data_IF_331443473323
#
_entry.id   IF_331443473323
#
_cell.length_a   1.000
_cell.length_b   1.000
_cell.length_c   1.000
_cell.angle_alpha   90.00
_cell.angle_beta   90.00
_cell.angle_gamma   90.00
#
_symmetry.space_group_name_H-M   'P 1'
#
loop_
_entity.id
_entity.type
_entity.pdbx_description
1 polymer ?
#
# COMPACT_ATOMS: atom_id res chain seq x y z
N UNK A 1 -5.89 0.23 -16.02
CA UNK A 1 -5.30 -1.03 -16.02
C UNK A 1 -4.84 -1.10 -14.98
N UNK A 2 -2.97 -0.29 -14.56
CA UNK A 2 -2.17 -0.46 -13.27
C UNK A 2 -2.71 -1.25 -12.18
N UNK A 3 -3.27 -0.30 -11.79
CA UNK A 3 -4.47 0.12 -10.50
C UNK A 3 -5.16 -1.95 -10.62
N UNK A 4 -5.56 -2.04 -11.73
CA UNK A 4 -6.45 -3.41 -11.51
C UNK A 4 -5.21 -4.23 -11.20
N UNK A 5 -4.32 -4.72 -12.45
CA UNK A 5 -3.33 -5.35 -11.75
C UNK A 5 -3.06 -5.61 -10.66
N UNK A 6 -2.32 -4.90 -9.68
CA UNK A 6 -2.31 -4.41 -8.71
C UNK A 6 -2.74 -5.32 -7.77
N UNK A 7 -4.21 -5.11 -7.92
CA UNK A 7 -5.66 -5.65 -6.78
C UNK A 7 -5.46 -6.90 -7.02
N UNK A 8 -5.75 -7.05 -8.75
CA UNK A 8 -5.93 -8.95 -9.00
C UNK A 8 -4.49 -9.49 -8.17
N UNK A 9 -3.10 -9.32 -8.32
CA UNK A 9 -2.18 -9.59 -7.85
C UNK A 9 -2.29 -9.89 -6.29
N UNK A 10 -2.50 -8.59 -5.69
CA UNK A 10 -2.85 -9.31 -4.11
C UNK A 10 -4.13 -9.84 -4.00
N UNK A 11 -5.24 -10.05 -4.55
CA UNK A 11 -6.14 -10.96 -3.78
C UNK A 11 -5.62 -12.49 -4.16
N UNK A 12 -4.54 -12.89 -5.04
CA UNK A 12 -4.13 -14.01 -5.77
C UNK A 12 -3.20 -14.56 -4.63
N UNK A 13 -2.76 -13.59 -3.65
CA UNK A 13 -1.61 -14.63 -2.72
C UNK A 13 -2.19 -16.03 -2.08
N UNK A 14 -1.13 -17.12 -2.47
CA UNK A 14 -1.51 -18.27 -1.84
C UNK A 14 -1.55 -18.43 -0.32
N UNK A 15 -2.84 -17.88 0.20
CA UNK A 15 -3.37 -17.78 1.57
C UNK A 15 -4.88 -18.13 2.01
N UNK A 16 -5.22 -18.52 2.90
CA UNK A 16 -6.63 -19.09 2.76
C UNK A 16 -7.45 -17.76 2.54
N UNK A 17 -8.48 -18.01 1.48
CA UNK A 17 -8.79 -16.47 1.36
C UNK A 17 -9.78 -16.27 1.66
N UNK A 18 -10.77 -16.56 2.61
CA UNK A 18 -11.35 -16.48 3.74
C UNK A 18 -10.44 -15.38 4.70
N UNK A 19 -9.09 -15.38 5.30
CA UNK A 19 -8.34 -14.23 5.81
C UNK A 19 -7.62 -13.40 5.20
N UNK A 20 -8.26 -13.35 3.87
CA UNK A 20 -7.78 -11.97 2.93
C UNK A 20 -8.93 -10.93 2.64
N UNK A 21 -8.42 -9.79 2.81
CA UNK A 21 -9.47 -8.57 2.31
C UNK A 21 -8.46 -7.92 1.67
N UNK A 22 -9.04 -7.32 1.05
CA UNK A 22 -8.09 -6.22 -0.20
C UNK A 22 -9.91 -4.91 -0.12
N UNK A 23 -8.40 -3.63 -0.18
CA UNK A 23 -9.65 -2.14 -0.01
C UNK A 23 -8.31 -1.61 -0.82
N UNK A 24 -8.90 -0.80 -1.80
CA UNK A 24 -8.52 0.12 -2.92
C UNK A 24 -8.84 1.57 -2.48
N UNK A 25 -8.24 2.76 -2.05
CA UNK A 25 -8.46 3.80 -1.17
C UNK A 25 -8.16 4.66 -2.92
N UNK A 26 -9.18 5.39 -3.31
CA UNK A 26 -9.04 6.45 -4.31
C UNK A 26 -9.08 7.70 -3.96
N UNK A 27 -8.38 8.27 -3.58
CA UNK A 27 -8.32 9.88 -3.33
C UNK A 27 -8.86 10.88 -4.48
N UNK A 28 -8.71 10.46 -5.83
CA UNK A 28 -9.48 11.55 -6.80
C UNK A 28 -11.10 11.45 -7.08
N UNK A 29 -11.76 10.09 -6.41
CA UNK A 29 -13.29 9.66 -6.02
C UNK A 29 -13.77 9.55 -8.06
N UNK A 30 -13.05 8.75 -7.98
CA UNK A 30 -13.31 8.70 -9.93
C UNK A 30 -14.35 7.31 -10.36
N UNK A 31 -15.84 7.21 -10.52
CA UNK A 31 -16.61 6.86 -10.96
C UNK A 31 -15.97 5.73 -11.89
N UNK A 32 -14.84 5.97 -12.92
CA UNK A 32 -14.14 5.18 -13.43
C UNK A 32 -13.13 4.25 -12.82
N UNK A 33 -12.57 4.51 -12.11
CA UNK A 33 -11.83 3.97 -11.06
C UNK A 33 -12.82 3.10 -10.24
N UNK A 34 -13.84 2.87 -9.65
CA UNK A 34 -14.64 1.92 -9.70
C UNK A 34 -15.38 1.11 -10.62
N UNK A 35 -15.84 1.69 -11.30
CA UNK A 35 -15.92 0.71 -12.61
C UNK A 35 -14.97 -0.51 -12.84
N UNK A 36 -13.42 0.10 -13.08
CA UNK A 36 -12.71 -0.60 -13.71
C UNK A 36 -12.61 -1.74 -12.09
N UNK A 37 -12.39 -1.50 -10.97
CA UNK A 37 -12.67 -2.41 -10.01
C UNK A 37 -13.70 -3.50 -9.82
N UNK A 38 -14.98 -2.58 -10.09
CA UNK A 38 -16.04 -4.04 -10.34
C UNK A 38 -16.15 -4.76 -11.47
N UNK A 39 -15.03 -4.44 -12.98
CA UNK A 39 -15.10 -5.13 -13.77
C UNK A 39 -14.25 -6.28 -13.24
N UNK A 40 -12.78 -5.66 -12.87
CA UNK A 40 -12.00 -6.63 -12.15
C UNK A 40 -12.23 -7.67 -10.95
N UNK A 41 -13.36 -7.32 -10.19
CA UNK A 41 -14.27 -8.35 -9.31
C UNK A 41 -14.85 -9.14 -9.77
N UNK A 42 -15.36 -9.11 -11.15
CA UNK A 42 -15.63 -10.02 -11.80
C UNK A 42 -14.94 -11.14 -12.67
N UNK A 43 -14.03 -10.72 -13.39
CA UNK A 43 -12.50 -11.09 -13.70
C UNK A 43 -12.17 -12.38 -12.92
N UNK A 44 -12.15 -11.74 -11.31
CA UNK A 44 -11.69 -12.10 -10.08
C UNK A 44 -11.97 -13.83 -9.96
N UNK A 45 -13.11 -14.14 -10.09
CA UNK A 45 -13.96 -15.55 -10.19
C UNK A 45 -13.27 -16.68 -11.16
N UNK A 46 -12.19 -15.70 -12.13
CA UNK A 46 -11.84 -17.00 -12.74
C UNK A 46 -10.22 -16.68 -12.80
N UNK A 47 -9.41 -15.45 -12.72
CA UNK A 47 -7.98 -15.42 -12.40
C UNK A 47 -7.66 -16.04 -10.91
N UNK A 48 -8.03 -15.78 -9.78
CA UNK A 48 -8.43 -16.47 -8.39
C UNK A 48 -7.94 -17.86 -8.73
N UNK A 49 -8.76 -19.19 -9.08
CA UNK A 49 -8.81 -20.30 -9.03
C UNK A 49 -7.74 -20.38 -10.21
N UNK A 50 -8.01 -19.76 -11.11
CA UNK A 50 -6.80 -20.07 -12.39
C UNK A 50 -5.31 -20.20 -11.61
N UNK A 51 -5.27 -18.75 -11.01
CA UNK A 51 -3.30 -18.96 -10.16
C UNK A 51 -3.34 -20.03 -9.67
N UNK A 52 -4.47 -20.43 -8.47
CA UNK A 52 -4.19 -21.55 -7.39
C UNK A 52 -4.19 -22.99 -8.24
N UNK A 53 -4.79 -23.24 -9.13
CA UNK A 53 -5.26 -24.57 -9.98
C UNK A 53 -3.74 -24.86 -10.50
N UNK A 54 -3.02 -23.77 -11.29
CA UNK A 54 -1.55 -24.13 -12.03
C UNK A 54 -0.33 -23.14 -11.56
N UNK A 55 -0.59 -22.36 -10.43
CA UNK A 55 0.81 -22.01 -9.29
C UNK A 55 0.96 -21.05 -9.91
N UNK A 56 0.61 -20.38 -11.22
CA UNK A 56 1.53 -19.46 -11.78
C UNK A 56 1.83 -18.02 -11.26
N UNK A 57 3.03 -17.84 -11.69
CA UNK A 57 3.91 -16.81 -10.94
C UNK A 57 4.12 -15.69 -12.47
N UNK A 58 4.14 -14.34 -12.07
CA UNK A 58 3.77 -13.67 -11.29
C UNK A 58 2.30 -13.21 -11.37
N UNK A 59 1.60 -12.76 -9.99
CA UNK A 59 0.06 -12.74 -9.66
C UNK A 59 -0.44 -11.97 -10.79
N UNK A 60 0.58 -10.81 -11.24
CA UNK A 60 -0.21 -9.58 -11.88
C UNK A 60 -0.98 -10.43 -13.46
N UNK A 61 -1.82 -10.47 -13.69
CA UNK A 61 -2.11 -10.50 -15.65
C UNK A 61 -1.65 -10.09 -16.04
N UNK A 62 -1.50 -8.80 -16.65
CA UNK A 62 -0.90 -8.28 -17.06
C UNK A 62 0.75 -8.66 -17.31
N UNK A 63 1.56 -8.17 -16.26
CA UNK A 63 2.62 -9.20 -16.22
C UNK A 63 3.08 -10.87 -16.29
N UNK A 64 2.50 -11.65 -16.62
CA UNK A 64 1.68 -12.97 -16.42
C UNK A 64 1.82 -12.92 -18.00
N UNK A 65 0.66 -12.17 -18.59
CA UNK A 65 0.64 -12.58 -20.05
C UNK A 65 1.42 -11.61 -21.04
N UNK A 66 2.11 -11.04 -20.46
CA UNK A 66 3.81 -10.20 -21.02
C UNK A 66 4.52 -11.24 -21.28
N UNK A 67 4.48 -12.23 -20.34
CA UNK A 67 6.23 -13.05 -20.84
C UNK A 67 5.48 -14.34 -21.89
N UNK A 68 6.57 -14.03 -22.70
CA UNK A 68 6.07 -15.00 -23.72
C UNK A 68 6.79 -16.41 -22.78
N UNK A 69 5.52 -17.27 -22.65
CA UNK A 69 6.10 -18.97 -22.47
C UNK A 69 4.99 -19.98 -22.89
N UNK A 70 6.49 -20.37 -23.43
CA UNK A 70 5.98 -21.96 -24.44
C UNK A 70 5.71 -23.45 -23.45
N UNK A 71 5.46 -22.77 -22.23
CA UNK A 71 5.60 -24.16 -21.37
C UNK A 71 4.20 -24.34 -20.71
N UNK A 72 2.99 -24.12 -21.17
CA UNK A 72 1.47 -24.34 -20.74
C UNK A 72 1.27 -25.44 -21.30
N UNK A 73 0.78 -26.28 -19.53
CA UNK A 73 0.57 -27.49 -19.51
C UNK A 73 -1.24 -27.92 -20.50
N UNK A 74 -2.14 -26.73 -20.30
CA UNK A 74 -3.19 -26.09 -20.77
C UNK A 74 -3.08 -25.37 -21.33
N UNK A 75 -3.42 -25.23 -23.20
CA UNK A 75 -3.54 -24.38 -23.50
C UNK A 75 -4.62 -23.15 -23.68
N UNK A 76 -5.88 -24.46 -24.11
CA UNK A 76 -7.48 -24.01 -23.52
C UNK A 76 -7.70 -23.12 -22.86
N UNK A 77 -7.10 -23.58 -21.48
CA UNK A 77 -7.39 -22.91 -20.10
C UNK A 77 -7.07 -21.19 -20.02
N UNK A 78 -5.16 -21.31 -20.62
CA UNK A 78 -4.55 -20.21 -20.86
C UNK A 78 -5.19 -19.62 -22.11
N UNK A 79 -5.65 -20.06 -23.17
CA UNK A 79 -6.35 -18.79 -23.75
C UNK A 79 -7.40 -18.35 -23.48
N UNK A 80 -8.36 -19.24 -22.59
CA UNK A 80 -9.83 -19.19 -22.49
C UNK A 80 -9.27 -17.80 -21.15
N UNK A 81 -8.74 -17.60 -20.36
CA UNK A 81 -8.16 -16.52 -19.18
C UNK A 81 -8.01 -15.28 -20.04
N UNK A 82 -6.68 -15.35 -20.70
CA UNK A 82 -5.91 -14.55 -22.05
C UNK A 82 -7.16 -13.92 -21.97
N UNK A 83 -8.45 -14.53 -23.00
CA UNK A 83 -9.48 -13.43 -23.78
C UNK A 83 -9.78 -12.93 -22.55
N UNK A 84 -10.43 -13.39 -21.65
CA UNK A 84 -11.71 -13.07 -20.37
C UNK A 84 -10.79 -11.96 -20.01
N UNK A 85 -9.36 -11.73 -20.09
CA UNK A 85 -8.44 -10.39 -19.15
C UNK A 85 -8.28 -9.28 -20.36
N UNK A 86 -8.29 -9.80 -21.65
CA UNK A 86 -8.66 -9.28 -22.57
C UNK A 86 -9.75 -8.33 -22.97
N UNK A 87 -10.70 -8.93 -23.09
CA UNK A 87 -12.21 -8.16 -22.66
C UNK A 87 -12.67 -7.35 -21.80
N UNK A 88 -11.92 -8.03 -20.62
CA UNK A 88 -12.09 -6.83 -19.17
C UNK A 88 -11.31 -5.46 -19.53
N UNK A 89 -10.10 -5.49 -20.04
CA UNK A 89 -8.99 -4.64 -20.19
C UNK A 89 -9.55 -3.69 -21.30
N UNK A 90 -10.30 -4.13 -22.61
CA UNK A 90 -10.63 -3.63 -23.26
C UNK A 90 -12.21 -3.08 -23.20
N UNK A 91 -12.99 -3.82 -22.62
CA UNK A 91 -14.44 -2.62 -21.39
C UNK A 91 -13.66 -1.75 -20.96
N UNK A 92 -12.72 -1.69 -20.04
CA UNK A 92 -12.33 -0.38 -18.84
C UNK A 92 -11.39 0.54 -20.04
N UNK A 93 -11.09 0.38 -20.73
CA UNK A 93 -10.23 1.07 -21.92
C UNK A 93 -11.11 1.88 -22.48
N UNK A 94 -11.99 1.19 -22.85
CA UNK A 94 -12.91 1.84 -23.65
C UNK A 94 -13.54 3.23 -23.28
N UNK A 95 -14.26 2.72 -21.65
CA UNK A 95 -15.17 3.58 -20.74
C UNK A 95 -14.38 4.66 -20.41
N UNK A 96 -12.74 4.26 -20.29
CA UNK A 96 -12.14 5.03 -19.58
C UNK A 96 -11.52 6.75 -21.13
N UNK A 97 -11.61 5.87 -21.87
CA UNK A 97 -11.19 6.53 -23.10
C UNK A 97 -12.90 7.51 -23.38
N UNK A 98 -14.04 6.87 -23.26
CA UNK A 98 -15.33 7.67 -23.81
C UNK A 98 -15.50 8.58 -22.26
N UNK A 99 -14.62 8.59 -21.25
CA UNK A 99 -14.83 9.66 -20.06
C UNK A 99 -16.32 9.50 -19.52
N UNK A 100 -16.54 8.69 -19.73
CA UNK A 100 -18.11 7.80 -18.72
C UNK A 100 -18.61 6.59 -18.97
N UNK A 101 -19.21 6.41 -18.07
CA UNK A 101 -20.00 5.05 -17.89
C UNK A 101 -21.29 5.10 -18.33
N UNK A 102 -21.59 4.35 -19.62
CA UNK A 102 -23.10 3.98 -20.39
C UNK A 102 -23.96 3.50 -18.66
N UNK A 103 -25.21 4.48 -18.93
CA UNK A 103 -26.50 4.19 -18.10
C UNK A 103 -26.84 2.75 -17.61
N UNK A 104 -26.84 1.88 -18.59
CA UNK A 104 -27.02 0.84 -19.35
C UNK A 104 -26.25 -0.43 -17.52
N UNK A 105 -24.96 0.09 -17.73
CA UNK A 105 -23.54 -0.11 -16.43
C UNK A 105 -24.10 0.40 -15.49
N UNK A 106 -24.41 1.68 -15.13
CA UNK A 106 -24.60 2.27 -13.77
C UNK A 106 -25.64 1.74 -12.92
N UNK A 107 -27.07 1.20 -13.74
CA UNK A 107 -27.78 0.61 -13.46
C UNK A 107 -27.32 -0.76 -13.01
N UNK A 108 -26.54 -1.28 -13.39
CA UNK A 108 -26.13 -2.76 -12.94
C UNK A 108 -25.76 -2.79 -11.38
N UNK A 109 -25.43 -1.79 -11.01
CA UNK A 109 -24.54 -1.90 -9.13
C UNK A 109 -25.10 -0.27 -8.65
N UNK A 110 -26.15 -1.06 -7.30
CA UNK A 110 -26.19 0.62 -6.79
C UNK A 110 -25.37 1.50 -6.28
N UNK A 111 -23.97 1.29 -6.37
CA UNK A 111 -23.02 2.12 -5.87
C UNK A 111 -22.52 3.07 -6.58
N UNK A 112 -22.97 3.13 -7.95
CA UNK A 112 -23.08 4.31 -8.94
C UNK A 112 -23.65 5.17 -8.43
N UNK A 113 -24.75 5.03 -7.76
CA UNK A 113 -25.69 6.31 -7.40
C UNK A 113 -24.95 7.17 -5.73
N UNK A 114 -23.80 7.06 -5.67
CA UNK A 114 -23.31 7.72 -4.70
C UNK A 114 -22.68 8.55 -5.65
N UNK A 115 -22.36 8.68 -6.72
CA UNK A 115 -21.73 9.60 -7.69
C UNK A 115 -22.88 11.20 -8.08
N UNK A 116 -24.14 10.55 -7.91
CA UNK A 116 -25.42 11.57 -8.40
C UNK A 116 -25.18 12.86 -6.86
N UNK A 117 -24.28 12.92 -6.05
CA UNK A 117 -24.18 14.07 -5.09
C UNK A 117 -22.95 14.32 -5.12
N UNK A 118 -21.59 14.12 -5.90
CA UNK A 118 -20.56 14.57 -5.90
C UNK A 118 -20.65 15.90 -6.52
N UNK A 119 -19.92 16.88 -6.02
CA UNK A 119 -19.67 18.06 -6.63
C UNK A 119 -18.82 18.32 -7.32
N UNK A 120 -17.45 17.60 -6.74
CA UNK A 120 -16.30 17.68 -7.34
C UNK A 120 -15.25 16.68 -6.49
N UNK A 121 -13.93 16.60 -7.20
CA UNK A 121 -12.61 15.78 -6.29
C UNK A 121 -12.71 16.05 -5.68
N UNK A 122 -12.93 17.33 -5.09
CA UNK A 122 -12.63 17.84 -3.63
C UNK A 122 -13.71 18.45 -2.65
N UNK A 123 -14.40 17.81 -3.14
CA UNK A 123 -15.91 17.75 -2.62
C UNK A 123 -17.01 17.20 -2.82
N UNK A 124 -17.32 15.99 -1.96
CA UNK A 124 -17.87 14.83 -1.87
C UNK A 124 -17.98 14.00 -0.60
N UNK A 125 -19.06 13.58 -0.50
CA UNK A 125 -19.09 12.36 0.52
C UNK A 125 -18.54 11.48 0.68
N UNK A 126 -17.95 10.77 2.01
CA UNK A 126 -17.03 9.34 1.82
C UNK A 126 -17.72 8.44 0.88
N UNK A 127 -17.63 7.88 0.06
CA UNK A 127 -18.03 6.96 -0.95
C UNK A 127 -17.37 5.51 -0.47
N UNK A 128 -18.18 4.68 -0.32
CA UNK A 128 -17.39 3.53 0.19
C UNK A 128 -18.65 2.31 0.13
N UNK A 129 -18.05 1.12 -0.81
CA UNK A 129 -18.54 -0.06 -1.45
C UNK A 129 -18.03 -1.60 -1.21
N UNK A 130 -18.41 -2.77 -0.87
CA UNK A 130 -18.01 -3.86 -0.68
C UNK A 130 -18.48 -4.14 -1.73
N UNK A 131 -17.46 -5.03 -2.37
CA UNK A 131 -18.02 -5.04 -3.81
C UNK A 131 -17.82 -6.95 -3.96
N UNK A 132 -17.31 -7.55 -3.13
CA UNK A 132 -17.05 -9.01 -2.55
C UNK A 132 -17.24 -9.07 -1.07
N UNK A 133 -18.15 -9.26 -0.58
CA UNK A 133 -18.67 -9.66 0.99
C UNK A 133 -18.16 -11.31 0.93
N UNK A 134 -17.00 -11.51 1.57
CA UNK A 134 -17.20 -12.90 1.62
C UNK A 134 -17.45 -13.87 2.44
N UNK A 135 -18.45 -12.79 3.50
CA UNK A 135 -19.29 -13.82 4.49
C UNK A 135 -20.63 -14.28 3.40
N UNK A 136 -21.03 -13.06 2.83
CA UNK A 136 -22.15 -13.55 1.44
C UNK A 136 -21.54 -14.54 1.05
N UNK A 137 -22.66 -15.85 0.66
CA UNK A 137 -22.99 -16.86 -0.35
C UNK A 137 -22.55 -17.15 -1.66
N UNK A 138 -22.56 -15.83 -2.34
CA UNK A 138 -23.04 -15.52 -3.60
C UNK A 138 -21.13 -15.24 -4.00
N UNK A 139 -20.27 -14.87 -3.11
CA UNK A 139 -19.29 -14.10 -3.09
C UNK A 139 -17.84 -15.92 -3.19
N UNK A 140 -18.31 -16.50 -4.18
CA UNK A 140 -17.57 -17.55 -4.65
C UNK A 140 -16.92 -18.01 -5.75
N UNK A 141 -15.83 -17.88 -5.95
CA UNK A 141 -15.34 -18.17 -7.94
C UNK A 141 -16.23 -19.12 -8.55
N UNK A 142 -15.79 -19.16 -9.81
CA UNK A 142 -16.05 -20.90 -10.78
C UNK A 142 -16.21 -22.04 -9.88
N UNK A 143 -15.41 -22.48 -9.18
CA UNK A 143 -15.00 -23.93 -9.01
C UNK A 143 -15.90 -23.76 -7.16
N UNK A 144 -16.82 -22.49 -7.04
CA UNK A 144 -17.58 -22.58 -5.95
C UNK A 144 -16.80 -22.48 -4.58
N UNK A 145 -15.08 -22.08 -4.43
CA UNK A 145 -14.06 -21.78 -3.56
C UNK A 145 -14.61 -20.02 -3.18
N UNK A 146 -14.68 -19.04 -1.75
CA UNK A 146 -14.70 -18.05 -1.06
C UNK A 146 -14.12 -17.51 -1.63
N UNK A 147 -14.36 -16.07 -2.01
CA UNK A 147 -13.42 -14.81 -2.83
C UNK A 147 -12.66 -13.73 -1.65
N UNK A 148 -11.85 -13.20 -1.58
CA UNK A 148 -11.33 -12.51 -0.40
C UNK A 148 -12.03 -11.06 -0.41
N UNK A 149 -12.36 -10.14 0.69
CA UNK A 149 -13.48 -9.33 0.81
C UNK A 149 -12.62 -8.34 -0.31
N UNK A 150 -13.65 -7.56 -0.93
CA UNK A 150 -12.60 -6.75 -1.58
C UNK A 150 -13.78 -4.93 -1.55
N UNK A 151 -13.29 -4.05 -1.04
CA UNK A 151 -13.57 -2.50 -0.58
C UNK A 151 -13.43 -1.97 -1.32
N UNK A 152 -13.91 -0.73 -1.85
CA UNK A 152 -13.39 0.54 -2.60
C UNK A 152 -13.97 1.45 -1.08
N UNK A 153 -12.63 2.37 -1.32
CA UNK A 153 -13.18 3.54 -0.65
C UNK A 153 -12.71 5.08 -1.24
N UNK A 154 -13.30 5.58 -1.19
CA UNK A 154 -12.85 7.11 -1.48
C UNK A 154 -13.35 8.08 0.00
N UNK A 155 -12.82 8.43 0.44
CA UNK A 155 -12.65 8.91 1.69
C UNK A 155 -13.43 10.77 1.62
N UNK A 156 -14.29 10.71 2.82
CA UNK A 156 -15.17 12.81 2.58
C UNK A 156 -13.79 13.10 2.19
N UNK A 157 -14.13 13.96 1.27
CA UNK A 157 -12.98 15.54 1.02
C UNK A 157 -13.96 16.82 0.62
N UNK A 158 -13.83 18.04 1.43
CA UNK A 158 -14.20 19.04 1.60
C UNK A 158 -13.51 20.00 1.51
N UNK A 159 -13.43 21.32 1.02
CA UNK A 159 -12.15 22.67 0.57
C UNK A 159 -11.43 23.26 1.94
N UNK A 160 -12.16 22.93 2.60
CA UNK A 160 -11.99 23.34 3.85
C UNK A 160 -10.99 22.60 4.84
N UNK A 161 -11.12 21.46 4.60
CA UNK A 161 -10.67 20.44 5.61
C UNK A 161 -8.71 20.08 4.52
N UNK A 162 -8.31 20.22 5.01
CA UNK A 162 -6.77 19.42 4.58
C UNK A 162 -6.58 17.87 4.79
N UNK A 163 -6.30 17.07 3.58
CA UNK A 163 -6.80 15.70 3.48
C UNK A 163 -5.31 14.88 3.66
N UNK A 164 -4.22 15.62 4.05
CA UNK A 164 -2.62 14.49 4.26
C UNK A 164 -2.39 13.97 2.70
N UNK A 165 -2.57 13.86 2.00
CA UNK A 165 -2.29 13.03 0.80
C UNK A 165 -2.52 11.75 0.69
N UNK A 166 -1.63 10.83 1.17
CA UNK A 166 -1.06 9.55 1.05
C UNK A 166 -1.54 9.25 2.42
N UNK A 167 -1.02 9.73 3.37
CA UNK A 167 -1.03 9.46 4.97
C UNK A 167 -2.25 9.31 5.25
N UNK A 168 -3.21 10.68 4.79
CA UNK A 168 -4.71 10.55 5.52
C UNK A 168 -5.47 9.29 4.64
N UNK A 169 -5.14 9.24 3.32
CA UNK A 169 -6.05 8.21 2.96
C UNK A 169 -5.28 6.69 2.94
N UNK A 170 -4.08 6.51 3.73
CA UNK A 170 -4.11 5.08 4.51
C UNK A 170 -4.43 5.44 6.21
N UNK A 171 -4.67 6.13 6.55
CA UNK A 171 -5.28 6.44 7.79
C UNK A 171 -6.72 6.20 7.88
N UNK A 172 -7.51 6.48 6.67
CA UNK A 172 -8.65 5.92 6.44
C UNK A 172 -8.68 4.72 6.32
N UNK A 173 -7.97 3.92 5.57
CA UNK A 173 -8.18 2.41 5.33
C UNK A 173 -8.25 1.58 7.16
N UNK A 174 -7.14 2.43 7.26
CA UNK A 174 -6.89 1.63 8.87
C UNK A 174 -8.19 1.79 10.09
N UNK A 175 -8.66 2.56 10.20
CA UNK A 175 -10.00 2.40 10.66
C UNK A 175 -11.14 2.45 9.87
N UNK A 176 -11.32 2.20 8.36
CA UNK A 176 -12.23 1.91 7.87
C UNK A 176 -12.43 0.13 8.14
N UNK A 177 -11.14 -0.68 7.33
CA UNK A 177 -10.84 -2.06 7.59
C UNK A 177 -11.05 -2.10 9.23
N UNK A 178 -11.06 -1.24 10.65
CA UNK A 178 -11.23 -1.92 11.31
C UNK A 178 -12.57 -2.69 12.02
N UNK A 179 -13.34 -2.02 11.12
CA UNK A 179 -14.56 -2.19 11.32
C UNK A 179 -14.88 -3.57 10.42
N UNK A 180 -14.78 -3.38 8.86
CA UNK A 180 -15.06 -4.67 8.39
C UNK A 180 -14.45 -6.02 8.47
N UNK A 181 -13.01 -5.80 8.34
CA UNK A 181 -12.06 -7.06 8.46
C UNK A 181 -11.40 -7.34 9.60
N UNK A 182 -11.27 -6.22 10.40
CA UNK A 182 -10.24 -6.49 11.76
C UNK A 182 -9.01 -7.03 11.53
N UNK A 183 -7.89 -6.81 10.10
CA UNK A 183 -7.03 -8.04 10.09
C UNK A 183 -6.18 -7.31 11.11
N UNK A 184 -5.43 -8.14 11.25
CA UNK A 184 -3.78 -7.86 12.79
C UNK A 184 -2.99 -7.28 12.15
N UNK A 185 -2.36 -7.78 10.78
CA UNK A 185 -1.66 -7.85 10.11
C UNK A 185 -1.86 -6.99 8.68
N UNK A 186 -1.36 -5.94 8.22
CA UNK A 186 -1.97 -4.79 7.06
C UNK A 186 -0.71 -4.76 6.33
N UNK A 187 -0.66 -5.32 5.10
CA UNK A 187 0.03 -5.44 3.73
C UNK A 187 -0.32 -3.90 3.66
N UNK A 188 0.99 -2.49 3.23
CA UNK A 188 0.40 -1.66 2.46
C UNK A 188 1.74 -1.82 0.99
N UNK A 189 0.79 -1.23 -0.30
CA UNK A 189 1.06 -1.78 -1.34
C UNK A 189 1.09 -0.32 -2.63
N UNK A 190 1.76 0.20 -3.35
CA UNK A 190 1.12 1.34 -3.79
C UNK A 190 0.77 0.84 -5.38
N UNK A 191 -0.35 1.54 -6.00
CA UNK A 191 -0.90 0.85 -6.81
C UNK A 191 0.33 0.73 -8.18
N UNK A 192 1.12 0.98 -8.31
CA UNK A 192 2.04 0.62 -9.13
C UNK A 192 3.08 -0.53 -9.20
N UNK A 193 2.70 -1.46 -7.82
CA UNK A 193 3.65 -2.08 -7.04
C UNK A 193 2.81 -3.53 -6.96
N UNK A 194 2.56 -4.50 -7.75
CA UNK A 194 1.83 -5.45 -7.76
C UNK A 194 2.89 -7.04 -7.25
N UNK A 195 2.27 -7.86 -6.49
CA UNK A 195 2.62 -9.48 -5.75
C UNK A 195 3.20 -10.13 -7.20
N UNK A 196 4.69 -10.13 -6.92
CA UNK A 196 5.59 -10.83 -7.78
C UNK A 196 5.80 -12.65 -7.31
N UNK A 197 5.66 -12.78 -5.66
CA UNK A 197 5.31 -13.79 -5.03
C UNK A 197 4.56 -14.11 -4.45
N UNK A 198 3.23 -14.80 -4.38
CA UNK A 198 2.41 -15.62 -3.54
C UNK A 198 2.93 -16.22 -2.24
N UNK A 199 3.96 -16.23 -2.33
CA UNK A 199 4.08 -16.65 -1.05
C UNK A 199 4.72 -15.71 -0.04
N UNK A 200 4.76 -14.16 -0.41
CA UNK A 200 5.32 -13.28 0.64
C UNK A 200 4.52 -12.86 1.85
N UNK A 201 3.39 -13.31 1.65
CA UNK A 201 2.27 -13.45 3.00
C UNK A 201 2.60 -14.14 3.98
N UNK A 202 3.12 -15.74 3.48
CA UNK A 202 3.51 -16.33 4.21
C UNK A 202 4.96 -16.72 4.87
N UNK A 203 5.54 -15.47 3.80
CA UNK A 203 7.36 -15.25 4.50
C UNK A 203 7.04 -14.23 5.34
N UNK A 204 6.43 -13.06 5.46
CA UNK A 204 6.25 -11.80 6.57
C UNK A 204 5.43 -12.97 7.75
N UNK A 205 4.75 -13.71 7.46
CA UNK A 205 4.51 -14.12 8.84
C UNK A 205 5.22 -14.93 9.51
N UNK A 206 5.91 -15.89 9.17
CA UNK A 206 6.92 -16.21 9.65
C UNK A 206 7.95 -15.52 10.70
N UNK A 207 8.35 -14.23 10.26
CA UNK A 207 8.92 -13.59 11.54
C UNK A 207 7.61 -12.52 12.44
N UNK A 208 6.92 -12.63 11.95
CA UNK A 208 5.15 -12.14 13.35
C UNK A 208 5.19 -12.89 13.93
N UNK A 209 4.84 -14.85 13.95
CA UNK A 209 4.66 -15.65 14.36
C UNK A 209 5.83 -15.96 15.35
N UNK A 210 7.23 -16.04 15.00
CA UNK A 210 8.26 -16.48 15.66
C UNK A 210 8.15 -16.32 17.09
N UNK A 211 8.20 -17.38 18.10
CA UNK A 211 7.84 -17.48 19.44
C UNK A 211 8.54 -16.69 20.47
N UNK A 212 10.24 -16.91 20.07
CA UNK A 212 10.86 -15.61 20.36
C UNK A 212 10.75 -14.10 20.42
N UNK A 213 11.12 -13.73 19.22
CA UNK A 213 11.16 -12.56 18.72
C UNK A 213 9.89 -11.97 18.03
N UNK A 214 8.94 -12.63 17.55
CA UNK A 214 8.24 -12.35 16.77
C UNK A 214 7.48 -10.83 17.42
N UNK A 215 7.02 -10.96 18.99
CA UNK A 215 6.95 -9.88 19.64
C UNK A 215 7.01 -8.46 19.51
N UNK A 216 8.19 -8.58 19.29
CA UNK A 216 9.38 -7.25 19.30
C UNK A 216 9.46 -6.61 17.74
N UNK A 217 8.49 -7.56 16.71
CA UNK A 217 8.17 -7.23 15.17
C UNK A 217 7.05 -6.23 15.08
N UNK A 218 6.99 -5.11 14.80
CA UNK A 218 6.02 -4.58 14.06
C UNK A 218 5.95 -4.35 12.59
N UNK A 219 7.00 -4.29 11.82
CA UNK A 219 6.86 -4.22 10.26
C UNK A 219 8.04 -5.10 9.56
N UNK A 220 7.49 -6.20 8.47
CA UNK A 220 8.62 -6.13 7.76
C UNK A 220 8.32 -5.80 6.48
N UNK A 221 10.03 -5.21 5.98
CA UNK A 221 9.88 -4.59 4.73
C UNK A 221 10.50 -5.64 3.68
N UNK A 222 9.80 -5.28 2.31
CA UNK A 222 10.11 -6.07 1.24
C UNK A 222 11.28 -5.14 0.54
N UNK A 223 12.41 -5.58 -0.28
CA UNK A 223 12.76 -4.53 -1.27
C UNK A 223 12.24 -3.97 -2.40
N UNK A 224 12.02 -2.88 -2.38
CA UNK A 224 11.26 -1.64 -3.42
C UNK A 224 11.98 -2.65 -4.96
N UNK A 225 11.45 -3.25 -5.55
CA UNK A 225 12.16 -3.76 -7.22
C UNK A 225 11.17 -3.36 -7.96
N UNK A 226 11.83 -3.16 -9.88
CA UNK A 226 11.30 -2.51 -10.83
C UNK A 226 11.45 -3.53 -11.87
N UNK A 227 10.41 -3.90 -12.89
CA UNK A 227 10.40 -4.66 -13.70
C UNK A 227 10.68 -3.87 -15.15
N UNK A 228 10.52 -2.75 -15.40
CA UNK A 228 10.92 -1.51 -16.46
C UNK A 228 12.93 -1.28 -16.35
N UNK A 229 13.39 -1.69 -15.48
CA UNK A 229 14.49 -1.20 -15.69
C UNK A 229 15.38 -1.62 -17.10
N UNK A 230 16.31 -1.31 -17.25
CA UNK A 230 17.37 -0.93 -18.49
C UNK A 230 18.11 -1.21 -17.96
N UNK A 231 19.69 -2.21 -18.69
CA UNK A 231 20.30 -2.95 -18.44
C UNK A 231 21.89 -1.67 -17.71
N UNK A 232 21.27 -0.80 -18.37
CA UNK A 232 22.69 0.09 -18.05
C UNK A 232 21.97 1.13 -16.39
N UNK A 233 21.09 0.62 -15.88
CA UNK A 233 20.35 1.57 -14.89
C UNK A 233 21.19 2.52 -14.82
N UNK A 234 21.16 3.52 -15.82
CA UNK A 234 22.05 5.18 -15.76
C UNK A 234 21.08 5.85 -14.44
N UNK A 235 20.06 5.89 -14.55
CA UNK A 235 19.22 6.56 -13.25
C UNK A 235 19.33 6.72 -11.42
N UNK A 236 20.20 5.48 -11.71
CA UNK A 236 20.22 4.71 -10.13
C UNK A 236 18.96 3.71 -9.75
N UNK A 237 17.85 3.64 -10.52
CA UNK A 237 16.45 3.26 -10.16
C UNK A 237 16.25 2.03 -9.48
N UNK A 238 17.60 1.05 -9.57
CA UNK A 238 17.53 -0.09 -9.19
C UNK A 238 17.97 -0.07 -7.59
N UNK A 239 18.33 1.17 -6.88
CA UNK A 239 18.62 1.22 -5.83
C UNK A 239 19.52 0.29 -4.91
N UNK A 240 20.18 -0.27 -6.19
CA UNK A 240 21.34 -2.00 -5.55
C UNK A 240 21.72 -2.04 -3.93
N UNK A 241 22.46 -0.57 -3.80
CA UNK A 241 23.58 -0.16 -2.50
C UNK A 241 21.94 -0.45 -1.11
N UNK A 242 21.31 0.32 -1.43
CA UNK A 242 20.46 0.60 -0.60
C UNK A 242 19.30 -0.79 -0.04
N UNK A 243 19.62 -1.31 -0.90
CA UNK A 243 18.28 -2.47 -0.52
C UNK A 243 19.41 -3.86 -0.25
N UNK A 244 20.88 -3.79 -0.99
CA UNK A 244 21.25 -4.60 -0.96
C UNK A 244 22.50 -5.17 0.58
N UNK A 245 22.59 -3.49 0.54
CA UNK A 245 23.44 -3.69 1.76
C UNK A 245 23.45 -3.32 3.22
N UNK A 246 22.72 -1.51 2.36
CA UNK A 246 22.54 -0.35 4.00
C UNK A 246 20.91 -1.23 4.54
N UNK A 247 19.97 -2.04 4.18
CA UNK A 247 18.73 -2.35 4.80
C UNK A 247 19.31 -3.25 5.46
N UNK A 248 19.95 -4.29 4.50
CA UNK A 248 20.29 -5.44 5.24
C UNK A 248 21.43 -5.55 6.54
N UNK A 249 22.43 -4.34 6.75
CA UNK A 249 23.08 -3.94 7.86
C UNK A 249 22.39 -2.87 8.80
N UNK A 250 21.01 -2.83 8.58
CA UNK A 250 19.94 -1.76 9.85
C UNK A 250 19.91 -2.81 10.30
N UNK A 251 19.39 -4.07 10.04
CA UNK A 251 18.42 -5.20 10.72
C UNK A 251 19.32 -5.71 11.64
N UNK A 252 20.90 -5.38 11.44
CA UNK A 252 21.47 -6.02 12.36
C UNK A 252 21.26 -5.01 13.71
N UNK A 253 20.43 -3.65 13.57
CA UNK A 253 20.48 -2.87 14.61
C UNK A 253 18.86 -2.42 14.96
N UNK A 254 17.96 -3.30 14.71
CA UNK A 254 16.64 -3.38 14.83
C UNK A 254 15.54 -3.11 13.37
N UNK A 255 16.27 -3.50 12.87
CA UNK A 255 15.73 -3.02 10.98
C UNK A 255 15.86 -2.00 10.13
N UNK A 256 15.26 -2.16 9.47
CA UNK A 256 15.37 -0.94 8.02
C UNK A 256 13.76 0.24 8.53
N UNK A 257 13.92 1.58 7.80
CA UNK A 257 13.26 2.25 8.19
C UNK A 257 11.70 1.66 7.17
N UNK A 258 10.42 2.13 7.17
CA UNK A 258 9.28 2.15 6.05
C UNK A 258 9.42 3.03 5.12
N UNK A 259 9.25 2.26 4.00
CA UNK A 259 9.49 2.90 2.88
C UNK A 259 8.58 3.26 1.82
N UNK A 260 7.25 2.82 1.85
CA UNK A 260 6.04 3.59 1.70
C UNK A 260 5.34 2.22 0.55
N UNK A 261 5.90 1.63 0.65
CA UNK A 261 5.27 -0.28 -0.27
C UNK A 261 5.66 -1.01 0.11
N UNK A 262 5.26 -2.08 0.52
CA UNK A 262 5.86 -3.83 0.26
C UNK A 262 5.93 -4.16 1.70
N UNK A 263 4.98 -3.22 1.94
CA UNK A 263 5.77 -2.98 4.09
C UNK A 263 4.25 -4.18 4.65
N UNK A 264 4.56 -5.14 5.82
CA UNK A 264 3.68 -5.71 6.35
C UNK A 264 3.81 -5.29 7.34
N UNK A 265 2.73 -4.30 8.35
CA UNK A 265 2.69 -3.97 9.69
C UNK A 265 1.63 -4.61 10.48
N UNK A 266 2.43 -4.95 11.85
CA UNK A 266 0.89 -4.63 12.52
C UNK A 266 0.42 -3.50 12.75
N UNK A 267 -0.88 -4.04 13.21
CA UNK A 267 -2.05 -2.88 12.81
C UNK A 267 -1.98 -2.34 14.02
N UNK A 268 -1.89 -3.08 15.56
CA UNK A 268 -1.56 -1.96 17.15
C UNK A 268 -0.18 -1.15 16.77
N UNK A 269 0.76 -1.66 16.21
CA UNK A 269 1.69 -0.45 15.56
C UNK A 269 1.47 0.50 15.47
N UNK A 270 0.59 0.76 13.97
CA UNK A 270 -0.06 1.50 13.06
C UNK A 270 -0.87 2.47 14.14
N UNK A 271 -2.06 1.72 14.82
CA UNK A 271 -2.31 2.38 16.29
C UNK A 271 -1.91 2.64 17.05
N UNK A 272 -0.73 3.34 17.19
CA UNK A 272 -0.09 4.02 18.07
C UNK A 272 0.44 3.41 19.51
N UNK A 273 0.31 1.50 19.40
CA UNK A 273 0.70 0.86 20.80
C UNK A 273 2.48 1.27 20.93
N UNK A 274 2.45 0.63 22.34
CA UNK A 274 4.09 0.80 22.23
C UNK A 274 4.95 -0.51 22.95
N UNK A 275 5.90 -0.97 22.73
CA UNK A 275 6.52 -1.90 23.32
C UNK A 275 7.23 -1.66 24.22
N UNK A 276 6.63 -2.74 25.44
CA UNK A 276 7.10 -2.78 26.83
C UNK A 276 7.50 -3.81 26.86
N UNK A 277 8.28 -4.38 27.88
CA UNK A 277 9.37 -5.14 28.16
C UNK A 277 8.61 -6.71 28.34
N UNK A 278 6.83 -6.55 29.18
CA UNK A 278 6.24 -7.45 29.45
C UNK A 278 5.26 -7.82 28.11
N UNK A 279 5.64 -7.20 27.42
CA UNK A 279 4.48 -7.52 26.25
C UNK A 279 4.60 -8.73 25.12
N UNK A 280 3.32 -9.71 25.75
CA UNK A 280 3.45 -10.98 24.63
C UNK A 280 2.26 -10.88 24.08
N UNK A 281 2.84 -10.42 22.83
CA UNK A 281 1.43 -10.89 21.67
C UNK A 281 0.91 -11.89 21.90
N UNK A 282 -0.87 -11.84 21.97
CA UNK A 282 -1.93 -12.89 22.09
C UNK A 282 -2.38 -12.55 21.30
N UNK A 283 -1.95 -14.08 20.15
CA UNK A 283 -3.88 -14.39 19.37
C UNK A 283 -4.35 -14.19 20.15
N UNK A 284 -5.47 -13.40 20.53
CA UNK A 284 -6.48 -13.47 21.31
C UNK A 284 -7.52 -13.62 19.91
N UNK A 285 -7.67 -14.70 19.43
CA UNK A 285 -8.98 -14.93 18.74
C UNK A 285 -10.10 -13.97 19.34
N UNK A 286 -10.61 -12.60 18.66
CA UNK A 286 -11.27 -11.81 18.98
C UNK A 286 -12.56 -12.43 18.55
N UNK A 287 -13.02 -13.51 19.76
CA UNK A 287 -14.58 -13.42 19.57
C UNK A 287 -15.40 -11.97 19.54
N UNK A 288 -15.12 -11.65 18.30
CA UNK A 288 -16.40 -10.45 18.54
C UNK A 288 -17.68 -11.87 17.93
N UNK A 289 -18.24 -11.39 19.48
CA UNK A 289 -19.65 -11.94 18.52
C UNK A 289 -19.96 -11.44 17.45
N UNK A 290 -20.16 -11.51 16.10
CA UNK A 290 -20.59 -11.44 15.10
C UNK A 290 -21.67 -11.58 14.87
N UNK A 291 -22.72 -10.43 15.57
CA UNK A 291 -23.62 -9.72 14.97
C UNK A 291 -23.52 -10.02 13.50
N UNK A 292 -24.15 -10.80 12.41
CA UNK A 292 -24.25 -10.64 11.33
C UNK A 292 -24.12 -9.09 10.88
N UNK A 293 -23.35 -8.12 10.83
CA UNK A 293 -23.66 -6.95 9.79
C UNK A 293 -23.70 -7.16 8.57
N UNK A 294 -24.90 -6.71 7.79
CA UNK A 294 -24.75 -6.76 6.01
C UNK A 294 -24.00 -5.96 5.72
N UNK A 295 -23.57 -5.96 4.49
CA UNK A 295 -22.49 -5.15 3.74
C UNK A 295 -23.05 -3.93 4.07
N UNK A 296 -24.49 -3.62 3.83
CA UNK A 296 -25.04 -2.47 3.91
C UNK A 296 -24.62 -1.49 6.10
N UNK A 297 -24.89 -2.95 6.00
CA UNK A 297 -24.64 -1.05 7.71
C UNK A 297 -23.26 -1.36 8.07
N UNK A 298 -21.70 -2.16 7.55
CA UNK A 298 -20.62 -1.82 7.17
C UNK A 298 -20.37 -0.67 6.73
N UNK A 299 -20.63 -0.28 5.36
CA UNK A 299 -20.54 0.23 4.67
C UNK A 299 -21.05 2.03 5.29
N UNK A 300 -22.61 1.69 5.73
CA UNK A 300 -22.92 3.05 6.81
C UNK A 300 -22.21 3.10 7.75
N UNK A 301 -21.63 2.63 8.83
CA UNK A 301 -20.24 2.22 9.28
C UNK A 301 -19.12 3.16 9.27
N UNK A 302 -18.55 1.90 8.23
CA UNK A 302 -17.30 2.38 7.64
C UNK A 302 -17.35 3.97 7.30
N UNK A 303 -18.25 4.32 6.69
CA UNK A 303 -18.23 6.05 6.16
C UNK A 303 -18.28 6.36 7.22
N UNK A 304 -18.48 6.29 7.94
CA UNK A 304 -18.36 7.62 9.77
C UNK A 304 -17.06 7.12 9.66
N UNK A 305 -16.34 6.53 9.67
CA UNK A 305 -14.76 6.21 9.99
C UNK A 305 -13.68 6.92 9.14
N UNK A 306 -14.22 7.17 7.97
CA UNK A 306 -13.94 7.71 6.70
C UNK A 306 -13.78 9.61 6.52
N UNK A 307 -14.75 9.84 7.41
CA UNK A 307 -15.12 11.72 7.19
C UNK A 307 -14.42 11.90 7.29
N UNK A 308 -14.22 13.57 6.71
CA UNK A 308 -13.26 13.75 6.70
C UNK A 308 -12.59 15.37 8.19
N UNK A 309 -13.58 14.97 9.31
CA UNK A 309 -13.34 15.54 10.11
C UNK A 309 -13.27 14.73 11.89
N UNK A 310 -13.26 13.21 10.92
CA UNK A 310 -13.33 12.21 11.71
C UNK A 310 -11.93 12.72 13.22
N UNK A 311 -10.99 12.90 12.58
CA UNK A 311 -8.92 13.03 12.90
C UNK A 311 -8.77 14.46 13.61
N UNK A 312 -10.35 14.79 13.81
CA UNK A 312 -10.16 16.34 14.61
C UNK A 312 -9.96 16.03 16.19
N UNK A 313 -9.16 16.88 17.17
CA UNK A 313 -9.22 16.54 18.46
C UNK A 313 -8.55 15.53 18.94
N UNK A 314 -8.59 14.20 17.53
CA UNK A 314 -7.81 12.78 18.22
C UNK A 314 -6.13 12.66 17.85
N UNK A 315 -5.67 11.66 17.93
CA UNK A 315 -4.19 11.36 17.58
C UNK A 315 -4.18 10.95 16.57
N UNK A 316 -4.83 10.50 15.96
CA UNK A 316 -4.58 10.41 14.30
C UNK A 316 -3.24 10.86 13.40
N UNK A 317 -2.74 10.78 12.35
CA UNK A 317 -1.55 11.31 12.13
C UNK A 317 -0.59 12.24 13.08
N UNK A 318 -1.03 12.33 14.33
CA UNK A 318 0.20 12.99 15.40
C UNK A 318 1.13 11.59 16.35
N UNK A 319 0.17 10.42 16.72
CA UNK A 319 0.70 9.35 17.30
C UNK A 319 0.18 8.06 16.95
N UNK A 320 -1.06 8.11 16.29
CA UNK A 320 -1.41 7.18 15.31
C UNK A 320 -1.77 6.82 13.79
N UNK A 321 -1.13 5.97 13.33
CA UNK A 321 -1.70 6.07 11.90
C UNK A 321 -0.28 5.63 11.24
N UNK A 322 -0.54 6.63 10.11
CA UNK A 322 0.73 7.33 9.18
C UNK A 322 0.95 8.52 10.19
N UNK A 323 2.01 9.46 9.62
CA UNK A 323 1.86 10.82 10.66
C UNK A 323 1.90 11.50 9.54
N UNK A 324 1.25 12.61 9.95
CA UNK A 324 1.21 13.88 8.93
C UNK A 324 2.23 15.08 9.15
N UNK A 325 2.52 16.16 8.38
CA UNK A 325 3.15 16.79 8.21
C UNK A 325 4.78 16.86 7.58
N UNK A 326 4.97 15.86 6.78
CA UNK A 326 6.32 15.38 6.52
C UNK A 326 6.02 15.01 4.54
N UNK A 327 6.51 14.98 3.40
CA UNK A 327 6.64 14.60 2.42
C UNK A 327 6.79 13.28 2.06
N UNK A 328 7.98 12.81 3.42
CA UNK A 328 8.29 11.06 3.80
C UNK A 328 7.58 10.87 4.57
N UNK A 329 6.56 10.74 4.76
CA UNK A 329 5.36 10.21 5.80
C UNK A 329 5.62 8.64 6.29
N UNK A 330 6.17 7.93 5.06
CA UNK A 330 6.61 6.60 5.54
C UNK A 330 7.84 6.77 6.29
N UNK A 331 8.78 7.47 6.40
CA UNK A 331 9.83 7.28 7.07
C UNK A 331 9.67 7.92 8.67
N UNK A 332 8.90 8.62 8.48
CA UNK A 332 9.20 9.77 9.61
C UNK A 332 7.91 8.55 10.31
N UNK A 333 6.87 7.70 9.66
CA UNK A 333 5.73 6.32 10.66
C UNK A 333 7.05 5.57 11.05
N UNK A 334 7.59 5.16 10.36
CA UNK A 334 8.54 3.93 11.00
C UNK A 334 9.81 4.22 11.97
N UNK A 335 10.16 5.45 11.86
CA UNK A 335 11.38 6.27 12.45
C UNK A 335 10.36 6.31 14.16
N UNK A 336 8.66 6.88 14.43
CA UNK A 336 7.98 7.06 14.89
C UNK A 336 7.73 5.40 15.76
N UNK A 337 7.64 4.45 14.87
CA UNK A 337 7.51 2.82 15.49
C UNK A 337 8.49 2.97 16.39
N UNK A 338 10.09 3.23 15.55
CA UNK A 338 11.20 2.16 16.43
C UNK A 338 11.05 2.72 17.75
N UNK A 339 10.76 4.55 18.04
CA UNK A 339 10.81 5.14 19.28
C UNK A 339 10.24 5.17 20.15
N UNK A 340 9.25 3.68 19.85
CA UNK A 340 8.33 3.32 20.88
C UNK A 340 8.31 2.04 21.10
N UNK A 341 9.77 1.44 20.98
CA UNK A 341 10.53 0.66 21.25
C UNK A 341 10.54 -0.88 20.30
N UNK A 342 9.79 -0.65 19.39
CA UNK A 342 9.19 -1.53 18.03
C UNK A 342 10.62 -1.74 17.13
N UNK A 343 10.89 -2.87 16.80
CA UNK A 343 11.97 -3.28 15.96
C UNK A 343 11.17 -3.73 14.74
N UNK A 344 11.89 -3.26 13.04
CA UNK A 344 11.38 -3.86 11.82
C UNK A 344 12.29 -5.32 11.54
N UNK A 345 11.99 -5.82 10.46
CA UNK A 345 12.62 -7.06 9.57
C UNK A 345 13.10 -6.45 8.16
N UNK A 346 13.78 -6.38 7.50
CA UNK A 346 14.21 -6.53 5.98
C UNK A 346 14.33 -8.16 5.74
N UNK A 347 13.53 -7.97 4.56
CA UNK A 347 13.24 -9.35 3.88
C UNK A 347 13.35 -9.64 2.50
N UNK A 348 14.52 -9.68 2.02
CA UNK A 348 14.75 -9.70 0.62
C UNK A 348 14.94 -11.40 0.15
N UNK A 349 13.60 -11.99 -0.39
CA UNK A 349 13.66 -13.43 -1.21
C UNK A 349 14.12 -13.09 -2.16
N UNK A 350 14.84 -14.82 -2.36
CA UNK A 350 15.46 -15.12 -3.95
C UNK A 350 14.66 -14.51 -5.24
N UNK A 351 13.14 -14.94 -4.82
CA UNK A 351 12.03 -13.99 -5.86
C UNK A 351 11.53 -13.04 -5.16
N UNK A 352 11.50 -11.82 -5.62
CA UNK A 352 11.47 -10.86 -5.33
C UNK A 352 9.91 -10.58 -5.08
N UNK A 353 9.49 -9.78 -3.44
CA UNK A 353 8.25 -10.29 -3.03
C UNK A 353 7.40 -9.26 -4.29
N UNK A 354 7.72 -7.99 -4.67
CA UNK A 354 6.79 -7.24 -5.51
C UNK A 354 7.90 -6.37 -6.25
N UNK A 355 7.26 -5.96 -7.77
CA UNK A 355 7.54 -5.43 -8.72
C UNK A 355 6.79 -4.41 -8.66
N UNK A 356 7.50 -3.32 -9.25
CA UNK A 356 6.30 -2.07 -9.84
C UNK A 356 7.33 -1.46 -11.12
N UNK A 357 7.35 -0.48 -11.07
CA UNK A 357 7.73 1.05 -12.26
C UNK A 357 8.60 2.02 -11.65
N UNK A 358 9.76 1.56 -12.09
CA UNK A 358 10.79 2.84 -11.95
C UNK A 358 10.46 4.19 -13.17
N UNK A 359 10.34 5.18 -12.53
CA UNK A 359 10.46 6.69 -13.26
C UNK A 359 11.55 6.15 -14.58
N UNK A 360 10.92 6.45 -15.44
CA UNK A 360 11.91 6.03 -16.89
C UNK A 360 12.30 7.39 -17.50
N UNK A 361 12.35 8.52 -17.28
CA UNK A 361 12.69 10.16 -17.44
C UNK A 361 13.90 10.46 -16.74
N UNK A 362 14.20 11.61 -16.60
CA UNK A 362 15.34 11.66 -15.92
C UNK A 362 14.55 13.12 -15.20
N UNK A 363 13.21 13.68 -15.56
CA UNK A 363 12.47 14.88 -15.01
C UNK A 363 11.82 13.97 -13.69
N UNK A 364 11.57 12.77 -14.36
CA UNK A 364 10.46 12.26 -13.31
C UNK A 364 11.31 11.45 -11.73
N UNK A 365 12.56 10.99 -12.16
CA UNK A 365 13.56 10.71 -11.37
C UNK A 365 14.25 11.97 -10.34
N UNK A 366 14.41 13.24 -11.43
CA UNK A 366 14.79 14.30 -10.53
C UNK A 366 13.30 14.71 -9.31
N UNK A 367 12.42 14.68 -10.01
CA UNK A 367 11.41 15.16 -9.16
C UNK A 367 10.99 13.96 -8.05
N UNK A 368 11.24 13.00 -7.97
CA UNK A 368 11.26 11.78 -6.88
C UNK A 368 12.34 12.21 -5.93
N UNK A 369 13.49 12.06 -6.56
CA UNK A 369 14.58 12.41 -5.71
C UNK A 369 14.53 13.47 -5.04
N UNK A 370 13.85 15.15 -5.61
CA UNK A 370 13.97 15.99 -4.78
C UNK A 370 13.20 16.10 -3.16
N UNK A 371 11.87 15.51 -3.98
CA UNK A 371 10.87 15.06 -2.84
C UNK A 371 11.27 14.55 -1.43
N UNK A 372 11.97 13.25 -1.99
CA UNK A 372 12.75 12.48 -1.07
C UNK A 372 13.51 13.06 0.28
N UNK A 373 14.68 13.80 -0.83
CA UNK A 373 15.88 14.66 -0.16
C UNK A 373 14.57 15.73 0.56
N UNK A 374 13.88 16.94 -0.03
CA UNK A 374 13.18 17.72 0.90
C UNK A 374 12.51 17.56 2.07
N UNK A 375 12.19 15.86 2.18
CA UNK A 375 10.83 15.29 2.92
C UNK A 375 12.00 14.98 4.22
N UNK A 376 13.37 14.26 3.50
CA UNK A 376 14.32 13.71 4.96
C UNK A 376 14.90 15.02 5.58
N UNK A 377 15.44 15.98 4.82
CA UNK A 377 15.54 17.58 5.80
C UNK A 377 15.03 17.75 6.30
N UNK A 378 13.36 18.13 5.94
CA UNK A 378 12.58 18.36 7.02
C UNK A 378 12.27 17.32 7.99
N UNK A 379 12.59 15.94 8.46
CA UNK A 379 12.62 15.32 8.93
C UNK A 379 13.68 15.83 10.24
N UNK A 380 14.69 15.88 9.80
CA UNK A 380 16.20 16.04 10.82
C UNK A 380 15.76 17.60 11.61
N UNK A 381 15.56 18.29 10.58
CA UNK A 381 14.67 20.07 11.30
C UNK A 381 14.03 19.93 12.26
N UNK A 382 12.94 19.05 11.83
CA UNK A 382 12.32 19.27 12.76
C UNK A 382 12.19 18.75 14.19
N UNK A 383 10.84 18.65 14.92
CA UNK A 383 11.24 17.51 15.94
C UNK A 383 11.20 16.08 16.46
N UNK A 384 10.65 15.82 15.06
CA UNK A 384 11.49 14.17 14.89
C UNK A 384 12.48 14.01 14.18
N UNK A 385 13.71 15.05 14.55
CA UNK A 385 15.51 14.87 14.42
C UNK A 385 16.01 13.43 15.35
N UNK A 386 16.56 12.79 14.75
CA UNK A 386 16.92 11.48 15.12
C UNK A 386 17.45 11.98 16.56
N UNK A 387 18.66 12.97 16.64
CA UNK A 387 19.06 13.39 17.50
C UNK A 387 18.32 13.99 19.06
N UNK A 388 16.99 14.58 18.80
CA UNK A 388 16.42 15.03 20.20
C UNK A 388 14.99 13.58 20.41
N UNK A 389 14.89 12.89 19.03
CA UNK A 389 13.52 12.73 19.05
C UNK A 389 13.50 11.43 19.27
N UNK A 390 13.15 10.36 20.49
CA UNK A 390 13.42 9.03 20.68
C UNK A 390 14.45 8.98 21.89
N UNK A 391 15.05 10.01 22.13
CA UNK A 391 16.32 9.96 23.14
C UNK A 391 16.42 9.17 24.20
N UNK A 392 14.94 9.37 24.95
CA UNK A 392 15.19 8.02 26.14
C UNK A 392 14.77 6.96 26.09
N UNK A 393 14.65 6.41 24.97
CA UNK A 393 14.13 5.09 24.26
C UNK A 393 15.72 4.77 23.52
N UNK A 394 16.36 3.56 24.49
CA UNK A 394 17.96 3.45 24.51
C UNK A 394 17.44 2.31 23.15
N UNK A 395 17.58 2.44 22.41
CA UNK A 395 17.16 1.65 21.16
C UNK A 395 18.35 2.11 19.89
N UNK A 396 19.38 1.39 19.24
CA UNK A 396 20.14 1.99 18.17
C UNK A 396 19.40 2.60 16.94
N UNK A 397 18.61 1.75 16.80
CA UNK A 397 18.11 2.41 15.67
C UNK A 397 17.16 2.83 15.11
N UNK A 398 17.10 4.27 15.76
CA UNK A 398 17.31 5.99 14.99
C UNK A 398 18.25 6.04 14.46
N UNK A 399 19.77 5.40 14.78
CA UNK A 399 20.85 5.92 14.13
C UNK A 399 21.32 5.57 12.92
N UNK A 400 20.33 4.84 12.48
CA UNK A 400 20.13 3.92 10.91
C UNK A 400 19.49 5.59 10.05
N UNK A 401 18.47 5.80 10.58
CA UNK A 401 17.99 6.74 10.02
C UNK A 401 18.90 8.07 9.51
N UNK A 402 19.37 8.39 10.74
CA UNK A 402 20.84 9.27 11.14
C UNK A 402 21.48 9.85 9.44
N UNK A 403 21.68 7.80 9.09
CA UNK A 403 23.16 7.55 8.18
C UNK A 403 22.13 8.04 6.51
N UNK A 404 20.56 7.46 6.21
CA UNK A 404 19.53 7.69 5.60
C UNK A 404 19.78 9.35 5.43
N UNK A 405 19.74 9.86 6.10
CA UNK A 405 19.41 11.78 6.19
C UNK A 405 20.76 12.26 6.17
N UNK A 406 21.77 11.88 6.49
CA UNK A 406 22.83 12.17 5.69
C UNK A 406 23.53 12.38 5.09
N UNK A 407 23.04 11.42 4.14
CA UNK A 407 23.73 10.95 2.78
C UNK A 407 22.90 12.00 1.35
N UNK A 408 22.19 12.34 1.86
CA UNK A 408 21.30 14.13 1.09
C UNK A 408 22.01 14.87 2.11
N UNK A 409 22.42 15.29 2.97
CA UNK A 409 22.99 16.58 3.64
C UNK A 409 24.28 16.35 2.57
N UNK A 410 25.28 15.58 1.73
CA UNK A 410 26.01 15.97 0.95
C UNK A 410 25.64 16.30 -0.25
N UNK A 411 24.46 16.89 -0.88
CA UNK A 411 24.38 17.96 -1.60
C UNK A 411 24.03 19.31 -1.23
N UNK A 412 25.12 19.54 -0.70
CA UNK A 412 24.80 21.28 -0.16
C UNK A 412 26.07 22.26 -1.64
N UNK A 413 24.85 22.37 -2.31
CA UNK A 413 25.56 23.41 -3.48
C UNK A 413 26.00 24.26 -2.99
N UNK A 414 27.33 24.28 -3.07
CA UNK A 414 27.93 25.70 -2.45
C UNK A 414 27.70 26.46 -4.28
N UNK A 415 26.75 27.47 -4.49
CA UNK A 415 26.81 28.34 -5.34
C UNK A 415 27.90 29.58 -5.07
N UNK A 416 28.96 29.86 -5.46
CA UNK A 416 29.47 31.11 -5.13
C UNK A 416 29.01 31.88 -6.76
N UNK A 417 28.51 33.15 -6.36
CA UNK A 417 28.33 33.82 -7.20
C UNK A 417 29.49 34.78 -7.40
N UNK A 418 30.52 34.77 -8.49
CA UNK A 418 31.04 35.67 -8.39
C UNK A 418 30.90 37.37 -8.63
N UNK A 419 30.86 38.18 -7.58
CA UNK A 419 30.16 39.65 -8.25
C UNK A 419 30.86 40.32 -9.41
N UNK A 420 30.71 40.53 -10.27
CA UNK A 420 31.24 41.46 -11.31
C UNK A 420 30.96 42.70 -10.75
N UNK A 421 32.16 43.48 -10.96
CA UNK A 421 32.24 45.10 -10.53
C UNK A 421 32.80 45.36 -9.10
N UNK A 422 33.91 45.59 -8.69
CA UNK A 422 34.43 46.33 -8.01
C UNK A 422 35.79 46.14 -8.01
N UNK A 423 37.12 46.58 -8.11
CA UNK A 423 37.68 48.38 -8.59
C UNK A 423 38.14 48.43 -9.92
N UNK A 424 38.59 49.12 -10.75
CA UNK A 424 38.69 50.33 -10.66
C UNK A 424 38.80 51.30 -9.13
N UNK A 425 40.17 51.26 -8.44
CA UNK A 425 41.04 52.10 -8.58
C UNK A 425 42.53 51.69 -8.23
#
# INVERSE_FOLDING_TARGET
MMVINTVLSVMAYNYPTEKLSVYLSDDGGSDLTFYALLEASNFSKHWLPFCKKFNIEPRSPAAYFSTESDLFVDVESFSAIKKLYKEMEHRIETTAKLGRIPEEIRTKHKGFSEWNSVSSQRDHQTILQVLIDRRSPNAVDIDGSALPTLVYLSREKRPNHHHNFKAGAMNALIRVSSKISNGKIILNVDCDMYSNNSESVKDALCFFMDEEKGHEIAFVQFPQSFDNLTKNDIYGSSMSVLGGVEFSGMDGYGGPPYIGTGCFHRRETLCGRKNNENYKFQYKESVVNQIHESANELERTGKILADCAFEEGTQWGKEMGLKYGCPVEDVITGLSIHCRGWKSVYFNPARKGFLGIAPSTLDQTLVQHKRWSEGDFRIILSKYGPLSYGCHSITLSPQGYLIISKDYKSMVFTIRIRDHNRDLI
#
